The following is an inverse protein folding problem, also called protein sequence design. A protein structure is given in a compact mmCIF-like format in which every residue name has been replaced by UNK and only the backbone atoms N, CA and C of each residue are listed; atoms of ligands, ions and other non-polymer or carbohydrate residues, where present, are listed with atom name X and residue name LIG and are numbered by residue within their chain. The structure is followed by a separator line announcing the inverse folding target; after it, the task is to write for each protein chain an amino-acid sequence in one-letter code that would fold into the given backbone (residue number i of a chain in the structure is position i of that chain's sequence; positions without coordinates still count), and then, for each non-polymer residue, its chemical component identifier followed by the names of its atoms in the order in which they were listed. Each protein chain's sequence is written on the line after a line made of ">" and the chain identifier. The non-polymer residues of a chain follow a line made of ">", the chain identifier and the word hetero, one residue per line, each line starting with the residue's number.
data_IF_747857514740
#
_entry.id   IF_747857514740
#
_cell.length_a   1.000
_cell.length_b   1.000
_cell.length_c   1.000
_cell.angle_alpha   90.00
_cell.angle_beta   90.00
_cell.angle_gamma   90.00
#
_symmetry.space_group_name_H-M   'P 1'
#
loop_
_entity.id
_entity.type
_entity.pdbx_description
1 polymer ?
#
# COMPACT_ATOMS: atom_id res chain seq x y z
N UNK A 1 -5.10 -13.46 13.25
CA UNK A 1 -6.23 -12.49 12.95
C UNK A 1 -6.73 -12.92 11.33
N UNK A 2 -7.85 -13.92 11.12
CA UNK A 2 -8.47 -14.25 9.77
C UNK A 2 -8.83 -12.85 9.19
N UNK A 3 -9.01 -13.55 7.94
CA UNK A 3 -9.44 -12.13 6.72
C UNK A 3 -10.59 -11.24 7.23
N UNK A 4 -11.59 -12.00 8.10
CA UNK A 4 -12.62 -11.67 8.46
C UNK A 4 -12.47 -10.42 9.02
N UNK A 5 -11.42 -9.77 10.01
CA UNK A 5 -11.65 -8.77 10.23
C UNK A 5 -11.80 -7.24 9.65
N UNK A 6 -11.17 -7.54 8.36
CA UNK A 6 -10.95 -6.13 7.78
C UNK A 6 -12.28 -6.00 6.75
N UNK A 7 -13.01 -6.39 6.90
CA UNK A 7 -14.13 -6.14 6.28
C UNK A 7 -14.96 -5.43 6.90
N UNK A 8 -14.86 -6.10 8.89
CA UNK A 8 -16.20 -5.82 9.37
C UNK A 8 -15.11 -4.09 9.48
N UNK A 9 -14.05 -4.13 9.79
CA UNK A 9 -13.23 -2.71 9.84
C UNK A 9 -14.45 -1.66 9.21
N UNK A 10 -14.27 -2.06 7.73
CA UNK A 10 -15.10 -0.99 6.87
C UNK A 10 -16.24 -1.49 6.72
N UNK A 11 -16.98 -2.14 7.65
CA UNK A 11 -18.20 -2.13 7.73
C UNK A 11 -19.19 -2.90 6.24
N UNK A 12 -17.76 -3.66 5.76
CA UNK A 12 -18.54 -4.36 4.40
C UNK A 12 -18.35 -3.48 3.08
N UNK A 13 -18.09 -2.01 3.25
CA UNK A 13 -17.98 -1.16 2.14
C UNK A 13 -16.87 -1.65 1.10
N UNK A 14 -17.56 -1.81 -0.54
CA UNK A 14 -16.65 -1.53 -1.23
C UNK A 14 -15.37 -0.78 -1.40
N UNK A 15 -14.38 -1.17 -2.08
CA UNK A 15 -13.13 -0.61 -2.30
C UNK A 15 -13.30 0.89 -2.76
N UNK A 16 -14.30 0.75 -4.27
CA UNK A 16 -14.60 1.88 -4.87
C UNK A 16 -15.32 2.91 -4.04
N UNK A 17 -15.97 2.51 -2.87
CA UNK A 17 -17.13 3.37 -1.97
C UNK A 17 -16.69 3.84 -1.37
N UNK A 18 -15.25 3.79 -0.57
CA UNK A 18 -14.31 4.22 0.53
C UNK A 18 -14.66 5.69 0.17
N UNK A 19 -15.21 6.64 1.24
CA UNK A 19 -15.10 8.11 1.03
C UNK A 19 -13.00 8.35 1.53
N UNK A 20 -13.28 9.62 1.33
CA UNK A 20 -11.60 10.19 1.28
C UNK A 20 -11.66 10.33 3.25
N UNK A 21 -12.61 10.64 3.56
CA UNK A 21 -12.77 10.48 5.11
C UNK A 21 -12.79 9.16 5.71
N UNK A 22 -12.92 7.78 5.18
CA UNK A 22 -12.76 6.50 6.03
C UNK A 22 -10.95 6.15 4.97
N UNK A 23 -11.06 7.17 4.81
CA UNK A 23 -9.41 6.37 3.97
C UNK A 23 -8.36 7.28 4.97
N UNK A 24 -8.83 8.39 5.16
CA UNK A 24 -7.74 9.65 6.25
C UNK A 24 -8.14 8.85 7.66
N UNK A 25 -9.44 8.17 8.14
CA UNK A 25 -9.32 8.08 9.53
C UNK A 25 -8.68 6.88 9.56
N UNK A 26 -8.90 6.04 8.20
CA UNK A 26 -7.77 5.18 8.74
C UNK A 26 -6.89 4.30 8.03
N UNK A 27 -5.61 5.87 8.05
CA UNK A 27 -4.59 5.97 7.18
C UNK A 27 -3.64 4.97 7.69
N UNK A 28 -3.48 4.54 8.70
CA UNK A 28 -2.54 3.23 9.16
C UNK A 28 -3.00 1.83 8.48
N UNK A 29 -4.11 1.83 8.24
CA UNK A 29 -4.66 0.30 7.94
C UNK A 29 -4.09 0.00 6.88
N UNK A 30 -3.30 -0.06 6.03
CA UNK A 30 -2.47 -0.93 4.67
C UNK A 30 -1.03 -1.23 5.70
N UNK A 31 -1.05 -1.18 6.62
CA UNK A 31 0.64 -1.90 7.74
C UNK A 31 -0.22 -2.75 7.95
N UNK A 32 -1.62 -3.01 8.69
CA UNK A 32 -1.62 -4.25 9.23
C UNK A 32 -2.80 -5.21 8.51
N UNK A 33 -2.83 -4.72 7.15
CA UNK A 33 -3.99 -5.74 6.49
C UNK A 33 -3.06 -7.09 6.31
N UNK A 34 -4.58 -7.92 6.03
CA UNK A 34 -3.83 -9.65 5.06
C UNK A 34 -3.54 -9.32 3.94
N UNK A 35 -3.14 -10.40 3.50
CA UNK A 35 -2.75 -10.54 2.14
C UNK A 35 -4.06 -10.04 1.04
N UNK A 36 -5.16 -10.65 1.70
CA UNK A 36 -6.79 -10.25 1.12
C UNK A 36 -7.01 -8.82 0.94
N UNK A 37 -6.90 -8.61 2.06
CA UNK A 37 -7.30 -7.28 2.66
C UNK A 37 -7.05 -6.03 1.82
N UNK A 38 -5.17 -6.24 1.76
CA UNK A 38 -4.28 -5.73 0.80
C UNK A 38 -4.90 -6.13 -1.06
N UNK A 39 -5.07 -6.95 -1.66
CA UNK A 39 -5.13 -7.26 -2.81
C UNK A 39 -6.53 -5.93 -3.13
N UNK A 40 -7.67 -6.45 -1.91
CA UNK A 40 -8.45 -5.67 -2.41
C UNK A 40 -8.99 -3.99 -1.88
N UNK A 41 -8.30 -3.38 -0.66
CA UNK A 41 -8.38 -2.40 -0.19
C UNK A 41 -7.38 -1.41 -0.86
N UNK A 42 -5.92 -1.80 -1.25
CA UNK A 42 -4.75 -1.04 -1.71
C UNK A 42 -5.23 0.09 -3.08
N UNK A 43 -6.02 -0.28 -4.05
CA UNK A 43 -6.58 0.68 -4.89
C UNK A 43 -6.96 1.65 -4.55
N UNK A 44 -7.46 1.97 -3.31
CA UNK A 44 -8.28 3.02 -2.68
C UNK A 44 -7.42 3.99 -2.19
N UNK A 45 -6.29 3.25 -1.40
CA UNK A 45 -5.28 4.20 -0.92
C UNK A 45 -4.99 4.66 -1.64
N UNK A 46 -3.87 3.83 -2.72
CA UNK A 46 -2.98 4.56 -3.88
C UNK A 46 -3.77 5.66 -5.07
N UNK A 47 -5.37 5.44 -5.17
CA UNK A 47 -5.92 6.55 -5.79
C UNK A 47 -5.65 7.86 -4.90
N UNK A 48 -6.46 7.47 -3.74
CA UNK A 48 -6.37 8.49 -2.81
C UNK A 48 -5.17 9.33 -2.81
N UNK A 49 -3.86 8.77 -2.51
CA UNK A 49 -2.51 9.25 -2.52
C UNK A 49 -2.27 9.80 -4.16
N UNK A 50 -2.35 9.29 -4.88
CA UNK A 50 -2.17 10.24 -6.41
C UNK A 50 -3.13 11.56 -6.34
N UNK A 51 -4.43 11.38 -5.86
CA UNK A 51 -5.24 13.08 -6.28
C UNK A 51 -4.99 13.58 -5.10
N UNK A 52 -4.36 13.20 -3.59
CA UNK A 52 -3.44 14.04 -2.73
C UNK A 52 -2.17 14.07 -2.17
N UNK A 53 -1.86 14.73 -3.16
CA UNK A 53 0.60 13.92 -3.35
C UNK A 53 0.91 15.27 -2.77
N UNK A 54 0.17 16.44 -2.12
CA UNK A 54 0.93 17.25 -0.91
C UNK A 54 -0.03 17.39 0.27
N UNK A 55 -1.00 16.51 0.20
CA UNK A 55 -1.53 16.41 1.73
C UNK A 55 -0.77 16.23 2.99
N UNK A 56 -1.19 16.92 3.72
CA UNK A 56 -0.47 16.96 4.87
C UNK A 56 -0.26 15.39 5.64
N UNK A 57 -1.52 14.84 5.93
CA UNK A 57 -2.04 13.48 6.14
C UNK A 57 -1.16 12.36 6.01
N UNK A 58 -0.83 11.29 6.79
CA UNK A 58 0.32 10.54 6.28
C UNK A 58 -0.21 9.34 5.95
N UNK A 59 -1.36 9.25 5.23
CA UNK A 59 -2.48 8.27 4.21
C UNK A 59 -0.90 7.65 3.33
N UNK A 60 -0.34 8.96 3.01
CA UNK A 60 0.87 8.53 1.38
C UNK A 60 2.03 7.96 1.87
N UNK A 61 2.45 8.73 3.10
CA UNK A 61 3.64 8.21 3.95
C UNK A 61 3.25 6.48 4.21
N UNK A 62 1.87 6.47 4.51
CA UNK A 62 1.77 4.68 5.27
C UNK A 62 1.78 3.79 4.37
N UNK A 63 0.92 4.13 2.88
CA UNK A 63 0.69 3.27 1.72
C UNK A 63 2.83 3.02 1.41
N UNK A 64 3.42 4.02 0.86
CA UNK A 64 4.79 4.19 1.18
C UNK A 64 5.28 2.80 1.82
N UNK A 65 5.30 2.31 3.03
CA UNK A 65 5.39 1.87 4.39
C UNK A 65 5.30 0.38 4.13
N UNK A 66 3.67 0.37 3.74
CA UNK A 66 2.93 -0.93 3.19
C UNK A 66 3.90 -1.54 2.61
N UNK A 67 4.24 -0.93 1.63
CA UNK A 67 4.60 -1.11 0.51
C UNK A 67 6.54 -1.61 -0.10
N UNK A 68 6.77 -1.10 1.43
CA UNK A 68 8.23 -1.42 1.70
C UNK A 68 8.02 -2.59 2.99
N UNK A 69 8.75 -3.88 2.68
CA UNK A 69 8.62 -4.89 3.30
C UNK A 69 10.49 -4.90 3.82
N UNK A 70 11.34 -3.63 3.88
CA UNK A 70 12.23 -3.23 4.60
C UNK A 70 12.34 -2.91 5.99
N UNK A 71 13.21 -3.84 6.63
CA UNK A 71 13.12 -3.67 8.34
C UNK A 71 14.23 -5.22 8.61
N UNK A 72 14.93 -4.96 9.70
CA UNK A 72 16.43 -5.62 9.99
C UNK A 72 15.30 -6.78 10.91
N UNK A 73 14.01 -6.88 11.62
CA UNK A 73 13.44 -7.77 11.87
C UNK A 73 12.85 -8.89 11.06
N UNK A 74 13.32 -10.00 11.27
CA UNK A 74 12.73 -11.08 10.05
C UNK A 74 11.85 -11.47 9.77
N UNK A 75 10.77 -11.62 11.26
CA UNK A 75 9.51 -11.45 11.12
C UNK A 75 8.31 -10.69 10.56
N UNK A 76 8.65 -9.68 10.54
CA UNK A 76 8.43 -8.62 10.34
C UNK A 76 8.60 -8.51 9.01
N UNK A 77 9.81 -8.95 8.26
CA UNK A 77 9.91 -8.68 6.82
C UNK A 77 8.65 -9.53 6.46
N UNK A 78 8.61 -11.06 6.82
CA UNK A 78 8.09 -12.20 5.99
C UNK A 78 6.22 -11.93 6.01
N UNK A 79 5.95 -11.30 7.20
CA UNK A 79 4.36 -10.75 7.22
C UNK A 79 4.52 -9.15 6.55
N UNK A 80 5.53 -8.37 6.34
CA UNK A 80 5.21 -7.53 5.33
C UNK A 80 5.07 -7.76 3.82
N UNK A 81 6.36 -8.87 3.69
CA UNK A 81 6.07 -9.29 2.34
C UNK A 81 4.64 -10.32 1.69
N UNK A 82 4.46 -10.95 2.69
CA UNK A 82 3.14 -11.94 2.65
C UNK A 82 1.88 -11.28 2.11
N UNK A 83 1.54 -9.66 2.62
CA UNK A 83 0.56 -9.30 1.86
C UNK A 83 0.69 -9.03 0.30
N UNK A 84 1.98 -9.43 -0.06
CA UNK A 84 2.05 -9.11 -1.85
C UNK A 84 1.82 -10.39 -2.35
N UNK A 85 1.53 -11.75 -1.86
CA UNK A 85 1.52 -12.88 -2.12
C UNK A 85 -0.13 -13.35 -3.33
N UNK A 86 -1.44 -12.39 -3.09
CA UNK A 86 -2.63 -12.20 -3.64
C UNK A 86 -2.19 -11.72 -4.53
N UNK A 87 -1.58 -10.53 -5.04
CA UNK A 87 -1.38 -9.50 -6.09
C UNK A 87 -1.06 -9.93 -7.46
N UNK A 88 -1.99 -9.90 -8.57
CA UNK A 88 -1.90 -10.22 -9.73
C UNK A 88 -0.53 -9.58 -10.25
N UNK A 89 -0.47 -9.72 -11.89
CA UNK A 89 0.47 -9.16 -12.36
C UNK A 89 0.43 -7.97 -12.63
N UNK A 90 -0.45 -7.92 -12.98
CA UNK A 90 -1.53 -6.60 -13.12
C UNK A 90 -1.15 -5.42 -12.10
N UNK A 91 -1.74 -5.87 -10.82
CA UNK A 91 -1.79 -5.28 -9.35
C UNK A 91 -0.30 -5.15 -9.16
N UNK A 92 0.54 -5.95 -9.24
CA UNK A 92 2.01 -5.67 -8.96
C UNK A 92 2.77 -4.54 -9.99
N UNK A 93 2.34 -4.65 -11.25
CA UNK A 93 2.83 -3.88 -12.14
C UNK A 93 2.43 -1.96 -12.14
N UNK A 94 1.23 -2.53 -11.80
CA UNK A 94 -0.02 -0.75 -10.92
C UNK A 94 1.22 -0.15 -9.96
N UNK A 95 1.15 -0.98 -8.40
CA UNK A 95 1.87 -0.70 -7.96
C UNK A 95 3.60 0.10 -8.04
N UNK A 96 4.41 -0.98 -8.86
CA UNK A 96 5.77 0.09 -9.30
C UNK A 96 5.19 0.88 -10.22
N UNK A 97 4.62 1.15 -11.05
CA UNK A 97 4.30 2.08 -12.05
C UNK A 97 4.10 3.40 -10.53
N UNK A 98 3.10 3.20 -9.95
CA UNK A 98 2.52 4.19 -8.59
C UNK A 98 3.76 4.45 -7.89
N UNK A 99 4.95 3.23 -7.88
CA UNK A 99 6.44 3.77 -6.40
C UNK A 99 7.40 4.86 -7.75
N UNK A 100 7.30 4.46 -8.69
CA UNK A 100 8.03 5.39 -9.72
C UNK A 100 7.39 6.58 -10.23
N UNK A 101 6.36 6.88 -10.05
CA UNK A 101 5.38 8.12 -9.74
C UNK A 101 5.81 9.01 -8.69
N UNK A 102 5.76 8.33 -7.63
CA UNK A 102 6.27 9.08 -6.27
C UNK A 102 7.57 9.40 -5.97
N UNK A 103 8.38 8.83 -6.57
CA UNK A 103 9.85 8.45 -6.37
C UNK A 103 9.93 10.13 -7.26
N UNK A 104 9.47 11.03 -8.03
CA UNK A 104 9.62 11.91 -8.64
C UNK A 104 9.17 13.36 -7.57
N UNK A 105 8.05 12.74 -6.94
CA UNK A 105 7.72 13.85 -5.60
C UNK A 105 8.06 14.21 -4.88
N UNK A 106 8.46 15.27 -4.20
CA UNK A 106 9.99 15.37 -3.19
C UNK A 106 8.76 15.13 -2.20
N UNK A 107 7.85 14.96 -1.84
CA UNK A 107 6.87 14.74 -0.27
C UNK A 107 7.28 13.29 0.11
N UNK A 108 8.00 12.61 -1.04
CA UNK A 108 7.26 10.83 -1.10
C UNK A 108 8.68 10.30 -1.68
N UNK A 109 9.31 11.01 -2.28
CA UNK A 109 10.63 10.13 -2.94
C UNK A 109 11.50 9.41 -2.35
N UNK A 110 11.82 9.90 -1.12
CA UNK A 110 13.09 8.70 0.21
C UNK A 110 12.03 7.21 -0.27
N UNK A 111 10.74 7.55 0.66
CA UNK A 111 10.02 6.10 1.30
C UNK A 111 9.94 5.27 -0.39
N UNK A 112 9.75 5.95 -1.38
CA UNK A 112 8.95 5.28 -2.99
C UNK A 112 10.28 4.91 -3.12
N UNK A 113 11.59 5.75 -3.58
CA UNK A 113 12.75 4.81 -3.73
C UNK A 113 13.20 3.76 -3.16
N UNK A 114 13.00 4.17 -1.47
CA UNK A 114 13.46 2.72 -0.48
C UNK A 114 12.36 1.26 -0.62
N UNK A 115 11.27 1.79 -0.99
CA UNK A 115 10.54 0.83 -1.81
C UNK A 115 10.77 0.14 -3.08
N UNK A 116 10.90 0.70 -3.74
CA UNK A 116 12.11 0.15 -5.28
C UNK A 116 12.97 -0.56 -5.20
N UNK A 117 13.91 -0.05 -4.45
CA UNK A 117 15.44 -1.18 -4.43
C UNK A 117 15.09 -2.19 -3.15
N UNK A 118 14.02 -1.66 -2.21
CA UNK A 118 13.97 -3.30 -1.22
C UNK A 118 13.20 -4.09 -2.19
N UNK A 119 12.39 -4.06 -3.14
CA UNK A 119 11.54 -5.34 -3.60
C UNK A 119 11.11 -5.11 -4.59
N UNK A 120 10.55 -3.61 -5.53
CA UNK A 120 9.76 -3.71 -6.81
C UNK A 120 10.06 -3.37 -7.85
N UNK A 121 11.62 -3.08 -7.48
CA UNK A 121 12.89 -2.55 -8.70
C UNK A 121 12.74 -4.64 -9.94
N UNK A 122 13.43 -5.33 -9.20
CA UNK A 122 13.84 -6.80 -9.26
C UNK A 122 12.10 -7.64 -9.80
N UNK A 123 11.44 -6.99 -9.74
CA UNK A 123 9.94 -7.77 -10.16
C UNK A 123 9.89 -7.60 -11.55
N UNK A 124 9.78 -8.64 -12.57
CA UNK A 124 9.62 -8.85 -13.72
C UNK A 124 8.98 -7.93 -14.70
N UNK A 125 9.15 -7.19 -15.27
CA UNK A 125 8.23 -7.10 -16.54
C UNK A 125 8.18 -7.80 -17.58
N UNK A 126 6.93 -8.29 -17.71
CA UNK A 126 6.33 -9.70 -18.87
C UNK A 126 6.29 -8.73 -20.16
#
# INVERSE_FOLDING_TARGET
>A
MDDVDILEFYGGVRWQDLTDQIIESGYAAPNAFSAKAFQYYLPAYLIWTLRNPDSPLYVGESVLLALNPGTSKEMLRHFRKSKFSLLTFGQQETVQKFLYHLADNPNHSELAEAALLTYWMDFPQD
#
